data_IF_581142771165
#
_entry.id   IF_581142771165
#
_cell.length_a   1.000
_cell.length_b   1.000
_cell.length_c   1.000
_cell.angle_alpha   90.00
_cell.angle_beta   90.00
_cell.angle_gamma   90.00
#
_symmetry.space_group_name_H-M   'P 1'
#
loop_
_entity.id
_entity.type
_entity.pdbx_description
1 polymer ?
#
# COMPACT_ATOMS: atom_id res chain seq x y z
N UNK A 1 12.23 -52.01 19.06
CA UNK A 1 11.99 -50.93 18.85
C UNK A 1 12.20 -50.92 17.69
N UNK A 2 11.12 -50.15 16.80
CA UNK A 2 11.42 -49.97 15.19
C UNK A 2 12.44 -49.18 14.81
N UNK A 3 13.35 -49.13 14.60
CA UNK A 3 14.16 -47.80 13.77
C UNK A 3 13.49 -47.23 12.95
N UNK A 4 13.18 -45.74 13.84
CA UNK A 4 13.04 -44.99 12.64
C UNK A 4 13.61 -45.02 11.22
N UNK A 5 13.32 -45.18 10.53
CA UNK A 5 14.40 -45.07 9.05
C UNK A 5 14.43 -43.43 8.71
N UNK A 6 16.41 -43.07 8.50
CA UNK A 6 16.62 -41.62 8.49
C UNK A 6 16.05 -41.30 7.01
N UNK A 7 15.10 -40.34 7.42
CA UNK A 7 15.02 -39.54 5.67
C UNK A 7 16.44 -38.97 5.29
N UNK A 8 16.69 -38.98 4.69
CA UNK A 8 17.71 -37.68 3.71
C UNK A 8 17.16 -36.77 2.83
N UNK A 9 17.70 -35.48 3.41
CA UNK A 9 17.29 -34.26 3.17
C UNK A 9 16.93 -34.35 1.72
N UNK A 10 17.37 -34.77 0.48
CA UNK A 10 16.80 -34.61 -0.34
C UNK A 10 15.35 -35.13 -1.01
N UNK A 11 15.51 -36.38 -0.39
CA UNK A 11 14.42 -37.05 -0.30
C UNK A 11 12.98 -36.24 0.62
N UNK A 12 13.40 -36.27 1.49
CA UNK A 12 12.32 -35.67 2.14
C UNK A 12 12.01 -34.34 1.50
N UNK A 13 12.93 -33.66 1.01
CA UNK A 13 12.54 -32.59 0.86
C UNK A 13 12.03 -32.33 -0.74
N UNK A 14 12.16 -33.73 -1.55
CA UNK A 14 11.55 -33.49 -2.71
C UNK A 14 9.97 -34.10 -2.55
N UNK A 15 10.05 -34.93 -1.45
CA UNK A 15 8.27 -35.33 -1.57
C UNK A 15 7.56 -33.91 -0.85
N UNK A 16 8.50 -32.98 0.10
CA UNK A 16 7.57 -31.90 0.35
C UNK A 16 7.25 -30.55 -0.98
N UNK A 17 8.63 -30.93 -1.79
CA UNK A 17 7.96 -30.15 -3.13
C UNK A 17 7.30 -30.78 -3.66
N UNK A 18 6.69 -32.13 -3.62
CA UNK A 18 5.28 -33.20 -4.50
C UNK A 18 4.40 -31.87 -3.66
N UNK A 19 4.21 -32.02 -3.00
CA UNK A 19 3.12 -31.22 -1.79
C UNK A 19 2.91 -29.41 -1.94
N UNK A 20 4.20 -29.34 -1.90
CA UNK A 20 4.33 -27.85 -2.89
C UNK A 20 3.57 -26.90 -3.87
N UNK A 21 4.21 -27.98 -5.11
CA UNK A 21 3.62 -27.90 -6.24
C UNK A 21 1.92 -28.35 -6.29
N UNK A 22 1.46 -29.01 -5.53
CA UNK A 22 0.06 -29.58 -5.82
C UNK A 22 -0.53 -28.46 -4.67
N UNK A 23 0.00 -27.60 -3.85
CA UNK A 23 -1.08 -26.47 -3.45
C UNK A 23 -0.38 -25.44 -4.63
N UNK A 24 0.47 -25.32 -5.09
CA UNK A 24 0.36 -24.25 -6.13
C UNK A 24 -0.72 -24.63 -7.20
N UNK A 25 -0.83 -25.65 -7.84
CA UNK A 25 -1.70 -25.72 -8.44
C UNK A 25 -2.83 -25.59 -8.16
N UNK A 26 -3.39 -25.92 -7.00
CA UNK A 26 -4.50 -25.90 -6.36
C UNK A 26 -4.96 -24.40 -6.45
N UNK A 27 -4.23 -23.42 -6.31
CA UNK A 27 -4.02 -22.24 -5.61
C UNK A 27 -4.55 -21.21 -7.50
N UNK A 28 -3.70 -22.03 -8.32
CA UNK A 28 -4.01 -21.26 -9.60
C UNK A 28 -5.04 -21.68 -10.44
N UNK A 29 -5.66 -22.04 -9.93
CA UNK A 29 -7.10 -22.79 -10.98
C UNK A 29 -7.35 -23.96 -12.30
N UNK A 30 -5.27 -23.60 -12.20
CA UNK A 30 -5.43 -24.22 -13.79
C UNK A 30 -5.30 -25.93 -13.45
N UNK A 31 -6.35 -26.93 -12.89
CA UNK A 31 -6.37 -28.37 -12.66
C UNK A 31 -7.27 -28.52 -11.69
N UNK A 32 -7.55 -29.75 -12.02
CA UNK A 32 -8.81 -30.52 -11.21
C UNK A 32 -8.27 -31.30 -9.85
N UNK A 33 -7.69 -30.19 -9.78
CA UNK A 33 -6.48 -31.21 -8.31
C UNK A 33 -7.25 -31.34 -7.47
N UNK A 34 -7.21 -32.54 -6.30
CA UNK A 34 -8.12 -32.64 -5.46
C UNK A 34 -7.48 -31.48 -4.18
N UNK A 35 -8.41 -31.00 -3.32
CA UNK A 35 -8.15 -30.53 -2.24
C UNK A 35 -7.36 -31.25 -1.29
N UNK A 36 -6.76 -30.75 -0.34
CA UNK A 36 -5.43 -31.70 0.58
C UNK A 36 -6.50 -32.33 1.45
N UNK A 37 -6.22 -33.91 1.65
CA UNK A 37 -6.78 -34.72 2.37
C UNK A 37 -6.25 -34.29 4.23
N UNK A 38 -6.95 -35.06 4.93
CA UNK A 38 -6.31 -34.85 6.33
C UNK A 38 -5.14 -36.23 6.43
N UNK A 39 -5.01 -37.04 5.18
CA UNK A 39 -3.84 -37.84 5.15
C UNK A 39 -2.89 -37.13 4.52
N UNK A 40 -3.13 -36.48 3.28
CA UNK A 40 -1.57 -35.39 2.72
C UNK A 40 -1.16 -34.29 3.59
N UNK A 41 -2.05 -33.76 4.87
CA UNK A 41 -1.60 -33.03 5.49
C UNK A 41 -1.12 -33.78 6.71
N UNK A 42 -1.14 -35.44 7.57
CA UNK A 42 -0.04 -35.70 8.17
C UNK A 42 0.87 -36.11 7.76
N UNK A 43 0.74 -36.98 6.33
CA UNK A 43 1.88 -37.20 5.74
C UNK A 43 3.09 -36.13 5.78
N UNK A 44 2.55 -34.89 5.17
CA UNK A 44 3.46 -33.61 5.04
C UNK A 44 4.13 -32.97 6.49
N UNK A 45 3.56 -32.88 7.45
CA UNK A 45 3.73 -32.77 8.46
C UNK A 45 4.45 -34.01 9.19
N UNK A 46 4.11 -34.94 9.46
CA UNK A 46 5.07 -36.10 9.72
C UNK A 46 6.34 -36.55 8.88
N UNK A 47 6.43 -35.78 8.00
CA UNK A 47 7.78 -35.90 7.30
C UNK A 47 8.83 -35.10 7.92
N UNK A 48 8.18 -33.55 7.96
CA UNK A 48 8.88 -32.59 8.26
C UNK A 48 9.26 -32.89 9.89
N UNK A 49 8.56 -33.29 10.85
CA UNK A 49 8.63 -33.90 12.19
C UNK A 49 9.38 -34.60 12.03
N UNK A 50 9.87 -35.69 11.13
CA UNK A 50 10.79 -36.61 11.56
C UNK A 50 12.36 -36.26 11.40
N UNK A 51 12.32 -35.50 9.87
CA UNK A 51 13.31 -35.17 10.03
C UNK A 51 14.36 -33.86 10.81
N UNK A 52 13.19 -33.34 11.31
CA UNK A 52 13.35 -32.39 12.55
C UNK A 52 13.75 -32.84 14.03
N UNK A 53 13.58 -34.22 14.11
CA UNK A 53 13.62 -35.11 15.41
C UNK A 53 14.67 -36.50 15.18
N UNK A 54 15.62 -36.66 13.92
CA UNK A 54 16.35 -37.24 13.52
C UNK A 54 17.74 -36.96 14.04
N UNK A 55 18.62 -37.67 14.60
CA UNK A 55 19.66 -37.51 15.49
C UNK A 55 21.02 -36.94 14.58
N UNK A 56 21.55 -36.09 15.20
CA UNK A 56 22.75 -35.46 14.38
C UNK A 56 23.75 -36.72 13.75
N UNK A 57 24.34 -36.37 12.78
CA UNK A 57 23.95 -35.45 11.99
C UNK A 57 22.68 -34.94 10.96
N UNK A 58 22.09 -35.36 11.01
CA UNK A 58 20.76 -35.66 10.36
C UNK A 58 19.60 -34.93 10.51
N UNK A 59 19.66 -33.74 12.05
CA UNK A 59 18.66 -32.64 12.38
C UNK A 59 19.09 -32.09 10.95
N UNK A 60 18.08 -31.76 10.45
CA UNK A 60 17.89 -30.69 9.11
C UNK A 60 17.06 -29.57 9.69
N UNK A 61 16.47 -29.13 10.54
CA UNK A 61 15.96 -28.15 11.20
C UNK A 61 16.12 -27.05 10.39
N UNK A 62 17.58 -26.73 10.17
CA UNK A 62 17.90 -24.99 10.34
C UNK A 62 17.71 -25.16 8.63
N UNK A 63 18.09 -26.29 7.36
CA UNK A 63 17.52 -26.72 6.17
C UNK A 63 16.19 -26.60 5.85
N UNK A 64 15.17 -27.17 6.65
CA UNK A 64 14.20 -27.27 6.33
C UNK A 64 13.65 -25.71 6.50
N UNK A 65 14.27 -24.69 7.25
CA UNK A 65 13.50 -23.72 7.46
C UNK A 65 14.51 -22.67 6.58
N UNK A 66 15.52 -22.77 6.23
CA UNK A 66 16.12 -21.76 4.81
C UNK A 66 14.87 -22.27 3.03
N UNK A 67 14.56 -23.43 3.47
CA UNK A 67 13.92 -24.20 2.07
C UNK A 67 12.53 -23.69 1.89
N UNK A 68 11.92 -23.53 3.40
CA UNK A 68 10.49 -22.80 3.78
C UNK A 68 10.64 -21.37 2.81
N UNK A 69 11.66 -20.76 3.29
CA UNK A 69 12.10 -19.17 2.80
C UNK A 69 12.18 -19.61 0.84
N UNK A 70 12.76 -20.70 0.62
CA UNK A 70 13.19 -20.51 -0.75
C UNK A 70 11.89 -21.22 -1.55
N UNK A 71 10.76 -21.61 -1.06
CA UNK A 71 9.62 -22.38 -1.85
C UNK A 71 8.89 -21.18 -2.06
N UNK A 72 8.99 -20.08 -1.41
CA UNK A 72 8.68 -19.13 -1.40
C UNK A 72 9.19 -18.18 -2.66
N UNK A 73 10.55 -17.57 -2.58
CA UNK A 73 11.42 -16.71 -3.44
C UNK A 73 11.05 -17.37 -4.76
N UNK A 74 10.64 -18.73 -4.57
CA UNK A 74 10.71 -19.63 -5.62
C UNK A 74 9.37 -19.42 -6.90
N UNK A 75 8.04 -19.36 -5.72
CA UNK A 75 6.83 -19.15 -6.44
C UNK A 75 6.84 -17.88 -6.97
N UNK A 76 7.59 -17.03 -6.33
CA UNK A 76 6.89 -15.24 -6.39
C UNK A 76 7.98 -15.30 -7.86
N UNK A 77 9.31 -15.47 -7.95
CA UNK A 77 9.79 -15.93 -9.06
C UNK A 77 9.67 -16.25 -10.33
N UNK A 78 8.64 -17.45 -10.27
CA UNK A 78 8.56 -18.13 -11.04
C UNK A 78 7.40 -17.90 -11.92
N UNK A 79 6.12 -17.63 -10.52
CA UNK A 79 4.69 -17.53 -10.70
C UNK A 79 3.91 -16.71 -10.74
N UNK A 80 4.60 -15.70 -9.49
CA UNK A 80 3.51 -14.36 -9.33
C UNK A 80 4.35 -13.45 -10.24
N UNK A 81 5.57 -12.98 -10.24
CA UNK A 81 6.09 -11.69 -11.46
C UNK A 81 5.95 -12.01 -12.44
N UNK A 82 6.03 -13.27 -13.60
CA UNK A 82 5.76 -13.65 -14.77
C UNK A 82 4.02 -13.03 -14.62
N UNK A 83 3.24 -13.12 -13.79
CA UNK A 83 2.05 -12.92 -14.34
C UNK A 83 1.54 -11.97 -13.91
N UNK A 84 2.37 -10.85 -13.41
CA UNK A 84 2.18 -9.86 -13.35
C UNK A 84 2.52 -9.01 -14.34
N UNK A 85 3.66 -9.04 -14.67
CA UNK A 85 4.14 -8.56 -16.00
C UNK A 85 3.28 -8.20 -16.92
N UNK A 86 2.78 -9.46 -17.48
CA UNK A 86 2.15 -9.28 -18.73
C UNK A 86 0.28 -8.62 -18.78
N UNK A 87 0.35 -8.18 -17.42
CA UNK A 87 -0.90 -7.44 -17.13
C UNK A 87 -0.89 -5.96 -17.09
N UNK A 88 -1.65 -5.21 -17.60
CA UNK A 88 -1.46 -3.69 -16.91
C UNK A 88 -2.66 -2.84 -16.69
N UNK A 89 -2.62 -2.19 -16.06
CA UNK A 89 -3.68 -1.00 -15.80
C UNK A 89 -4.30 -2.19 -14.56
N UNK A 90 -5.43 -1.70 -14.40
CA UNK A 90 -7.24 -2.73 -13.52
C UNK A 90 -6.11 -3.85 -13.49
N UNK A 91 -6.01 -4.15 -14.68
CA UNK A 91 -5.92 -6.07 -14.99
C UNK A 91 -4.83 -6.74 -14.03
N UNK A 92 -3.48 -5.72 -14.23
CA UNK A 92 -2.65 -5.95 -13.33
C UNK A 92 -2.96 -6.13 -11.36
N UNK A 93 -3.89 -5.34 -11.37
CA UNK A 93 -4.15 -4.71 -9.83
C UNK A 93 -5.02 -6.15 -9.55
N UNK A 94 -6.29 -6.30 -10.41
CA UNK A 94 -6.87 -7.85 -10.45
C UNK A 94 -6.25 -9.05 -9.57
N UNK A 95 -5.36 -8.77 -10.83
CA UNK A 95 -3.98 -9.95 -10.66
C UNK A 95 -3.14 -9.86 -9.18
N UNK A 96 -2.65 -8.66 -8.87
CA UNK A 96 -1.80 -8.66 -7.46
C UNK A 96 -2.80 -9.28 -6.37
N UNK A 97 -4.18 -8.55 -6.52
CA UNK A 97 -5.60 -9.03 -5.42
C UNK A 97 -5.34 -10.56 -5.54
N UNK A 98 -5.30 -11.33 -6.63
CA UNK A 98 -5.84 -13.19 -6.79
C UNK A 98 -4.12 -13.44 -6.25
N UNK A 99 -2.98 -12.94 -6.60
CA UNK A 99 -1.63 -13.23 -6.09
C UNK A 99 -1.35 -13.01 -4.79
N UNK A 100 -1.61 -12.11 -4.15
CA UNK A 100 -1.90 -12.07 -2.68
C UNK A 100 -2.75 -12.92 -1.82
N UNK A 101 -3.74 -13.12 -2.28
CA UNK A 101 -4.89 -13.64 -1.61
C UNK A 101 -4.47 -15.41 -2.08
N UNK A 102 -3.83 -15.79 -2.71
CA UNK A 102 -3.07 -17.15 -2.98
C UNK A 102 -1.61 -17.25 -2.14
N UNK A 103 -1.25 -16.18 -1.93
CA UNK A 103 0.77 -16.35 -0.95
C UNK A 103 -0.18 -16.22 0.43
N UNK A 104 -1.34 -15.16 0.82
CA UNK A 104 -1.68 -15.51 1.99
C UNK A 104 -2.08 -17.80 2.33
N UNK A 105 -2.53 -18.39 1.57
CA UNK A 105 -3.25 -19.28 1.45
C UNK A 105 -2.58 -20.11 1.55
N UNK A 106 -1.09 -20.04 0.65
CA UNK A 106 0.08 -20.52 0.46
C UNK A 106 0.97 -20.77 2.09
N UNK A 107 1.30 -19.53 2.52
CA UNK A 107 1.87 -19.27 3.81
C UNK A 107 0.65 -20.20 4.89
N UNK A 108 -0.57 -19.93 4.95
CA UNK A 108 -1.40 -20.62 5.89
C UNK A 108 -1.23 -22.26 5.88
N UNK A 109 -1.17 -22.86 4.88
CA UNK A 109 -0.71 -24.02 4.70
C UNK A 109 0.79 -24.60 4.78
N UNK A 110 1.72 -24.18 4.22
CA UNK A 110 3.62 -24.43 4.73
C UNK A 110 3.48 -23.89 5.93
N UNK A 111 2.87 -22.85 6.67
CA UNK A 111 2.87 -22.56 8.35
C UNK A 111 2.37 -24.05 9.09
N UNK A 112 1.72 -24.69 8.38
CA UNK A 112 0.99 -25.80 9.33
C UNK A 112 1.31 -26.73 8.91
N UNK A 113 2.29 -27.11 7.83
CA UNK A 113 2.89 -28.26 7.15
C UNK A 113 4.11 -28.50 7.98
N UNK A 114 5.12 -27.29 8.15
CA UNK A 114 6.34 -26.65 9.00
C UNK A 114 6.18 -26.36 10.34
N UNK A 115 4.96 -26.44 10.89
CA UNK A 115 4.79 -25.67 12.51
C UNK A 115 5.53 -26.62 13.47
N UNK A 116 6.34 -27.55 13.85
CA UNK A 116 6.91 -28.48 14.26
C UNK A 116 8.38 -26.98 14.77
N UNK A 117 8.29 -26.76 13.52
CA UNK A 117 9.98 -25.61 13.27
C UNK A 117 9.60 -24.39 14.50
N UNK A 118 8.43 -23.76 13.89
CA UNK A 118 7.71 -22.69 14.99
C UNK A 118 8.20 -23.29 15.95
N UNK A 119 7.24 -24.98 16.45
CA UNK A 119 6.97 -24.77 17.85
C UNK A 119 8.58 -25.11 18.62
N UNK A 120 9.44 -25.35 18.44
CA UNK A 120 10.68 -26.37 18.99
C UNK A 120 11.75 -25.38 18.18
N UNK A 121 12.30 -25.50 16.88
CA UNK A 121 13.44 -24.95 16.60
C UNK A 121 13.49 -23.48 16.26
N UNK A 122 12.47 -22.60 16.00
CA UNK A 122 12.39 -21.12 15.81
C UNK A 122 12.22 -20.65 17.15
N UNK A 123 11.74 -21.03 18.65
CA UNK A 123 11.16 -20.69 19.43
C UNK A 123 12.32 -20.76 19.99
N UNK A 124 13.53 -21.73 20.34
CA UNK A 124 15.18 -22.03 20.57
C UNK A 124 16.01 -21.23 20.55
N UNK A 125 15.94 -20.91 18.64
CA UNK A 125 16.67 -20.33 18.00
C UNK A 125 16.88 -18.50 18.30
N UNK A 126 15.78 -18.07 18.79
CA UNK A 126 14.65 -17.16 18.45
C UNK A 126 15.22 -16.20 16.99
N UNK A 127 14.17 -17.28 16.30
CA UNK A 127 14.18 -16.82 14.56
C UNK A 127 12.72 -16.39 14.27
N UNK A 128 13.11 -15.18 13.59
CA UNK A 128 11.60 -15.05 12.77
C UNK A 128 10.36 -16.19 12.90
N UNK A 129 9.32 -16.46 13.19
CA UNK A 129 8.16 -17.18 12.77
C UNK A 129 7.62 -17.43 11.48
N UNK A 130 7.27 -18.41 10.97
CA UNK A 130 7.36 -18.92 9.36
C UNK A 130 5.99 -17.97 8.61
N UNK A 131 4.95 -17.65 10.09
CA UNK A 131 4.21 -16.72 9.38
C UNK A 131 4.74 -15.46 8.85
N UNK A 132 5.79 -14.71 9.77
CA UNK A 132 6.01 -13.87 9.41
C UNK A 132 7.08 -14.10 8.38
N UNK A 133 8.41 -14.73 8.40
CA UNK A 133 8.65 -14.80 6.97
C UNK A 133 7.94 -15.09 5.88
N UNK A 134 6.38 -15.84 5.71
CA UNK A 134 5.91 -16.30 4.49
C UNK A 134 5.54 -15.15 4.05
N UNK A 135 5.12 -14.03 4.68
CA UNK A 135 4.15 -13.27 4.72
C UNK A 135 5.11 -12.07 4.44
N UNK A 136 6.69 -12.09 4.92
CA UNK A 136 7.30 -10.72 4.54
C UNK A 136 8.41 -11.34 3.06
N UNK A 137 8.51 -12.84 2.47
CA UNK A 137 8.72 -13.11 1.32
C UNK A 137 8.47 -12.39 -0.08
N UNK A 138 7.09 -12.03 0.35
CA UNK A 138 6.60 -11.10 -0.58
C UNK A 138 7.17 -9.92 -0.83
N UNK A 139 7.28 -9.33 0.95
CA UNK A 139 7.91 -7.56 1.15
C UNK A 139 9.32 -7.67 1.03
N UNK A 140 10.00 -8.55 1.12
CA UNK A 140 11.84 -8.82 1.56
C UNK A 140 12.27 -8.80 0.44
N UNK A 141 11.60 -9.11 -0.50
CA UNK A 141 12.42 -8.86 -2.22
C UNK A 141 12.44 -7.05 -2.39
N UNK A 142 12.18 -6.50 -1.55
CA UNK A 142 12.08 -5.36 -1.39
C UNK A 142 13.43 -4.53 0.01
N UNK A 143 14.09 -4.99 0.40
CA UNK A 143 14.38 -3.85 1.44
C UNK A 143 15.70 -5.03 2.47
N UNK A 144 15.98 -6.19 1.75
CA UNK A 144 17.38 -6.36 2.80
C UNK A 144 18.45 -6.77 1.72
N UNK A 145 19.37 -6.46 1.32
CA UNK A 145 20.56 -6.46 0.58
C UNK A 145 21.00 -7.68 0.71
N UNK A 146 20.06 -9.07 1.34
CA UNK A 146 20.67 -10.85 1.12
C UNK A 146 20.63 -11.16 -0.10
N UNK A 147 19.75 -10.64 -1.16
CA UNK A 147 19.00 -11.66 -2.01
C UNK A 147 19.81 -10.97 -3.48
N UNK A 148 20.16 -11.68 -4.42
CA UNK A 148 20.21 -11.24 -5.87
C UNK A 148 19.74 -9.82 -6.72
N UNK A 149 20.73 -9.03 -6.51
CA UNK A 149 20.26 -7.63 -6.89
C UNK A 149 19.25 -7.22 -8.61
N UNK A 150 19.36 -8.47 -8.99
CA UNK A 150 17.79 -8.57 -9.86
C UNK A 150 16.77 -8.63 -9.32
N UNK A 151 16.15 -8.95 -7.92
CA UNK A 151 14.85 -9.31 -7.66
C UNK A 151 14.38 -7.65 -7.04
N UNK A 152 15.03 -6.94 -6.64
CA UNK A 152 14.68 -5.54 -5.90
C UNK A 152 14.65 -4.72 -7.29
N UNK A 153 14.87 -4.96 -8.04
CA UNK A 153 14.74 -3.77 -9.32
C UNK A 153 13.48 -4.11 -10.01
N UNK A 154 12.58 -5.97 -9.55
CA UNK A 154 11.55 -6.00 -10.40
C UNK A 154 10.58 -5.56 -9.39
N UNK A 155 10.71 -6.29 -7.86
CA UNK A 155 10.10 -5.46 -7.17
C UNK A 155 9.65 -3.80 -7.13
N UNK A 156 10.61 -3.40 -7.34
CA UNK A 156 10.44 -1.43 -7.21
C UNK A 156 9.39 -0.98 -8.61
N UNK A 157 10.20 -2.25 -9.83
CA UNK A 157 9.37 -2.20 -10.83
C UNK A 157 7.64 -1.77 -10.90
N UNK A 158 7.38 -3.24 -10.60
CA UNK A 158 5.83 -3.28 -10.62
C UNK A 158 5.03 -2.97 -9.39
N UNK A 159 6.14 -2.39 -8.19
CA UNK A 159 4.74 -1.40 -7.39
C UNK A 159 5.19 0.10 -8.06
N UNK A 160 5.91 0.78 -8.72
CA UNK A 160 5.92 1.94 -9.19
C UNK A 160 4.33 1.67 -10.29
N UNK A 161 4.59 0.50 -11.25
CA UNK A 161 3.15 0.30 -12.15
C UNK A 161 2.01 0.20 -10.94
N UNK A 162 2.05 -0.18 -10.25
CA UNK A 162 0.34 -0.68 -9.34
C UNK A 162 0.30 0.70 -8.55
N UNK A 163 1.40 1.33 -8.44
CA UNK A 163 0.79 2.31 -7.57
C UNK A 163 0.62 3.86 -9.04
N UNK A 164 1.20 3.55 -10.04
CA UNK A 164 0.54 4.43 -11.53
C UNK A 164 -0.84 4.04 -11.62
N UNK A 165 -1.19 2.97 -11.71
CA UNK A 165 -2.67 2.29 -11.68
C UNK A 165 -3.59 2.72 -11.29
N UNK A 166 -3.33 2.85 -9.49
CA UNK A 166 -4.20 3.23 -8.37
C UNK A 166 -4.38 4.68 -8.33
N UNK A 167 -3.32 5.55 -8.81
CA UNK A 167 -3.38 6.99 -8.38
C UNK A 167 -4.01 7.24 -9.80
N UNK A 168 -3.73 6.76 -11.01
CA UNK A 168 -4.50 7.13 -12.34
C UNK A 168 -6.18 6.66 -11.69
N UNK A 169 -6.92 5.56 -11.47
CA UNK A 169 -7.93 5.07 -11.29
C UNK A 169 -8.87 6.45 -9.84
N UNK A 170 -7.69 6.71 -8.90
CA UNK A 170 -8.27 7.96 -8.20
C UNK A 170 -8.87 8.86 -8.99
N UNK A 171 -7.94 9.35 -10.10
CA UNK A 171 -7.68 10.67 -11.11
C UNK A 171 -9.15 10.70 -11.57
N UNK A 172 -9.48 9.09 -12.43
CA UNK A 172 -10.65 8.90 -13.13
C UNK A 172 -11.79 9.12 -12.31
N UNK A 173 -11.50 8.67 -11.08
CA UNK A 173 -12.87 9.01 -10.18
C UNK A 173 -13.23 10.64 -9.94
N UNK A 174 -12.01 11.19 -9.80
CA UNK A 174 -11.81 13.15 -9.49
C UNK A 174 -12.61 13.52 -10.74
N UNK A 175 -12.28 12.73 -12.06
CA UNK A 175 -13.52 13.21 -13.31
C UNK A 175 -14.78 13.13 -13.13
N UNK A 176 -15.25 11.82 -12.62
CA UNK A 176 -16.71 11.42 -12.01
C UNK A 176 -16.09 10.23 -13.48
N UNK A 177 -15.24 9.42 -13.35
CA UNK A 177 -15.60 8.25 -14.18
C UNK A 177 -15.90 7.13 -12.61
N UNK A 178 -16.39 5.69 -13.77
CA UNK A 178 -16.92 4.71 -12.82
C UNK A 178 -15.76 4.12 -12.62
N UNK A 179 -15.21 3.74 -11.43
CA UNK A 179 -14.26 3.03 -11.16
C UNK A 179 -14.53 1.69 -9.84
N UNK A 180 -13.64 0.52 -9.96
CA UNK A 180 -14.27 -0.16 -8.91
C UNK A 180 -13.52 0.03 -7.34
N UNK A 181 -14.21 0.68 -6.84
CA UNK A 181 -13.86 0.87 -5.60
C UNK A 181 -13.41 0.06 -4.63
N UNK A 182 -13.70 -1.44 -4.95
CA UNK A 182 -13.67 -2.50 -4.01
C UNK A 182 -12.53 -3.04 -4.54
N UNK A 183 -11.88 -2.89 -5.44
CA UNK A 183 -10.15 -3.47 -6.16
C UNK A 183 -9.74 -2.35 -5.94
N UNK A 184 -9.95 -1.12 -5.93
CA UNK A 184 -8.54 0.01 -4.95
C UNK A 184 -8.73 -0.03 -3.71
N UNK A 185 -9.81 -0.73 -2.89
CA UNK A 185 -9.70 -1.03 -1.66
C UNK A 185 -8.77 -2.29 -1.37
N UNK A 186 -8.96 -3.36 -1.74
CA UNK A 186 -8.40 -3.97 -1.57
C UNK A 186 -6.96 -4.17 -2.22
N UNK A 187 -6.53 -3.44 -2.99
CA UNK A 187 -5.13 -3.27 -3.61
C UNK A 187 -4.35 -2.62 -2.31
N UNK A 188 -5.05 -1.57 -1.50
CA UNK A 188 -4.72 -0.67 -0.64
C UNK A 188 -4.25 -1.24 0.79
N UNK A 189 -5.15 -2.36 1.02
CA UNK A 189 -5.35 -3.07 2.38
C UNK A 189 -3.96 -3.56 2.20
N UNK A 190 -3.26 -4.04 0.59
CA UNK A 190 -2.32 -5.31 0.44
C UNK A 190 -1.14 -4.52 1.18
N UNK A 191 -0.69 -2.98 1.13
CA UNK A 191 -0.17 -2.11 1.31
C UNK A 191 0.70 -2.39 3.19
N UNK A 192 -0.87 -2.04 3.40
CA UNK A 192 -0.60 -2.62 5.33
C UNK A 192 -0.77 -3.76 5.39
N UNK A 193 -1.25 -4.87 4.84
CA UNK A 193 -1.02 -5.79 5.38
C UNK A 193 0.70 -6.40 5.25
N UNK A 194 1.11 -5.99 4.24
CA UNK A 194 2.36 -6.19 3.73
C UNK A 194 3.42 -5.73 4.72
N UNK A 195 2.97 -5.01 5.24
CA UNK A 195 3.88 -4.33 6.20
C UNK A 195 3.45 -4.59 8.33
N UNK A 196 2.94 -5.86 7.84
CA UNK A 196 2.07 -6.67 9.19
C UNK A 196 1.70 -5.79 10.41
N UNK A 197 0.68 -5.13 9.79
CA UNK A 197 -0.26 -3.54 10.23
C UNK A 197 0.88 -2.00 10.50
N UNK A 198 2.21 -2.51 10.10
CA UNK A 198 3.03 -0.93 10.18
C UNK A 198 2.58 -0.34 9.18
N UNK A 199 2.75 1.19 8.93
CA UNK A 199 2.21 1.93 8.28
C UNK A 199 3.14 2.13 7.15
N UNK A 200 4.46 2.06 7.12
CA UNK A 200 5.51 2.34 6.76
C UNK A 200 5.62 1.90 4.57
N UNK A 201 4.79 0.74 4.87
CA UNK A 201 4.99 0.13 3.26
C UNK A 201 3.98 1.23 2.84
N UNK A 202 2.48 1.55 3.80
CA UNK A 202 1.36 2.21 2.87
C UNK A 202 2.37 3.34 2.59
N UNK A 203 2.79 4.32 3.53
CA UNK A 203 3.08 5.65 3.30
C UNK A 203 3.95 5.77 2.26
N UNK A 204 5.20 5.00 2.62
CA UNK A 204 6.10 5.15 1.61
C UNK A 204 6.06 4.90 0.02
N UNK A 205 5.50 3.47 0.12
CA UNK A 205 4.73 3.10 -1.36
C UNK A 205 4.23 3.83 -1.86
N UNK A 206 2.80 4.75 -1.04
CA UNK A 206 2.12 4.88 -1.99
C UNK A 206 1.37 6.22 -1.63
N UNK A 207 0.83 6.48 -0.19
CA UNK A 207 0.68 7.83 0.34
C UNK A 207 1.04 9.09 -0.06
N UNK A 208 2.47 9.00 -0.14
CA UNK A 208 3.35 9.88 -0.19
C UNK A 208 3.22 10.27 -1.69
N UNK A 209 3.37 9.97 -3.12
CA UNK A 209 2.70 10.09 -4.23
C UNK A 209 1.66 10.34 -4.76
N UNK A 210 0.54 9.62 -4.12
CA UNK A 210 -0.67 9.96 -3.95
C UNK A 210 -1.15 11.58 -3.33
N UNK A 211 -0.56 11.73 -2.64
CA UNK A 211 -0.48 13.03 -1.90
C UNK A 211 0.10 14.84 -2.82
N UNK A 212 1.35 13.98 -3.63
CA UNK A 212 2.29 14.95 -4.89
C UNK A 212 1.53 14.83 -5.48
N UNK A 213 0.53 14.08 -6.05
CA UNK A 213 -0.25 13.58 -7.58
C UNK A 213 -1.70 14.74 -6.77
N UNK A 214 -2.02 14.24 -6.16
CA UNK A 214 -3.41 15.12 -5.41
C UNK A 214 -2.94 16.80 -5.31
N UNK A 215 -2.07 17.15 -5.16
CA UNK A 215 -1.58 18.47 -4.74
C UNK A 215 -1.34 19.24 -6.53
N UNK A 216 -0.48 18.44 -7.13
CA UNK A 216 -0.45 18.71 -8.46
C UNK A 216 -1.55 18.86 -9.25
N UNK A 217 -3.11 17.76 -9.26
CA UNK A 217 -4.38 17.83 -9.81
C UNK A 217 -4.77 19.09 -9.08
N UNK A 218 -4.62 19.37 -7.97
CA UNK A 218 -5.96 20.47 -7.68
C UNK A 218 -5.34 21.91 -7.68
N UNK A 219 -3.81 22.62 -7.62
CA UNK A 219 -3.42 23.14 -8.46
C UNK A 219 -3.94 23.53 -10.24
N UNK A 220 -3.57 22.52 -10.61
CA UNK A 220 -3.54 23.00 -12.35
C UNK A 220 -5.54 23.39 -12.42
N UNK A 221 -6.43 22.48 -11.56
CA UNK A 221 -7.76 22.77 -11.13
C UNK A 221 -8.22 24.35 -10.64
N UNK A 222 -7.14 24.77 -9.44
CA UNK A 222 -7.88 25.84 -8.95
C UNK A 222 -6.87 27.35 -9.85
N UNK A 223 -6.00 26.89 -10.42
CA UNK A 223 -5.78 28.01 -11.50
C UNK A 223 -6.38 28.37 -12.67
N UNK A 224 -7.45 27.69 -13.10
CA UNK A 224 -8.48 27.42 -13.81
C UNK A 224 -9.55 28.55 -13.38
N UNK A 225 -10.09 27.41 -12.38
CA UNK A 225 -11.60 28.14 -11.81
C UNK A 225 -11.59 29.39 -10.84
N UNK A 226 -9.68 29.99 -10.83
CA UNK A 226 -9.74 31.59 -9.75
C UNK A 226 -9.37 32.45 -11.18
N UNK A 227 -9.49 32.24 -12.52
CA UNK A 227 -9.82 33.28 -13.57
C UNK A 227 -11.32 32.99 -14.10
N UNK A 228 -11.94 31.92 -13.97
CA UNK A 228 -13.21 30.96 -14.69
C UNK A 228 -14.01 31.39 -14.26
N UNK A 229 -14.25 31.11 -12.60
CA UNK A 229 -15.57 31.58 -12.13
C UNK A 229 -15.35 32.43 -11.18
N UNK A 230 -16.64 33.07 -10.89
CA UNK A 230 -16.93 34.03 -9.49
C UNK A 230 -16.39 33.43 -7.75
N UNK A 231 -16.11 33.98 -6.86
CA UNK A 231 -15.80 33.61 -5.61
C UNK A 231 -16.97 32.42 -5.20
N UNK A 232 -17.65 33.00 -5.32
CA UNK A 232 -19.04 31.86 -4.62
C UNK A 232 -18.91 30.90 -5.14
N UNK A 233 -18.82 30.75 -6.79
CA UNK A 233 -18.95 29.25 -7.52
C UNK A 233 -17.32 28.47 -7.45
N UNK A 234 -16.00 29.39 -7.32
CA UNK A 234 -15.06 28.63 -6.84
C UNK A 234 -15.29 27.97 -4.69
N UNK A 235 -15.34 28.85 -4.19
CA UNK A 235 -15.79 28.55 -3.03
C UNK A 235 -16.77 27.33 -3.17
N UNK A 236 -18.25 26.92 -3.36
CA UNK A 236 -18.59 25.95 -3.69
C UNK A 236 -17.76 24.98 -4.07
N UNK A 237 -17.31 24.99 -5.04
CA UNK A 237 -16.93 24.10 -5.50
C UNK A 237 -14.96 22.84 -4.86
N UNK A 238 -14.55 24.56 -3.82
CA UNK A 238 -13.56 23.99 -2.91
C UNK A 238 -13.93 23.03 -1.87
N UNK A 239 -15.75 23.16 -1.16
CA UNK A 239 -16.37 22.91 -0.37
C UNK A 239 -16.57 21.13 -0.99
N UNK A 240 -17.06 21.10 -2.32
CA UNK A 240 -17.12 19.99 -2.76
C UNK A 240 -16.15 18.92 -2.81
N UNK A 241 -15.19 19.47 -3.33
CA UNK A 241 -13.82 18.72 -3.58
C UNK A 241 -13.36 18.11 -2.26
N UNK A 242 -13.28 18.76 -1.02
CA UNK A 242 -13.11 18.70 0.00
C UNK A 242 -13.85 17.61 0.46
N UNK A 243 -15.27 17.47 0.45
CA UNK A 243 -16.22 16.79 0.36
C UNK A 243 -15.88 15.34 -0.04
N UNK A 244 -15.61 14.97 -1.75
CA UNK A 244 -15.38 14.61 -2.29
C UNK A 244 -14.10 13.58 -1.61
N UNK A 245 -13.05 14.28 -1.34
CA UNK A 245 -12.07 13.26 -0.94
C UNK A 245 -12.18 13.05 0.34
N UNK A 246 -12.61 13.58 0.92
CA UNK A 246 -12.75 13.05 2.44
C UNK A 246 -13.79 11.47 1.88
N UNK A 247 -14.99 11.62 1.35
CA UNK A 247 -16.01 10.66 0.83
C UNK A 247 -14.43 9.26 0.23
N UNK A 248 -13.77 10.03 -0.37
CA UNK A 248 -12.97 8.41 -0.59
C UNK A 248 -11.93 8.22 0.59
N UNK A 249 -11.52 8.63 0.88
CA UNK A 249 -10.57 8.42 2.52
C UNK A 249 -11.93 7.23 2.81
N UNK A 250 -12.50 7.41 3.68
CA UNK A 250 -13.74 6.94 3.88
C UNK A 250 -14.27 5.64 3.40
N UNK A 251 -14.18 5.23 1.48
CA UNK A 251 -14.39 4.13 1.16
C UNK A 251 -13.16 2.83 1.13
N UNK A 252 -12.18 4.02 0.87
CA UNK A 252 -11.00 2.83 0.19
C UNK A 252 -9.36 3.45 1.01
N UNK A 253 -9.00 4.60 1.27
CA UNK A 253 -7.84 4.99 1.61
C UNK A 253 -7.98 4.81 3.10
N UNK A 254 -6.43 4.31 3.75
CA UNK A 254 -6.68 4.20 5.17
C UNK A 254 -6.76 5.59 5.65
N UNK A 255 -7.58 5.53 6.65
CA UNK A 255 -8.09 6.57 7.72
C UNK A 255 -6.59 7.96 8.34
N UNK A 256 -5.72 7.29 8.32
CA UNK A 256 -4.46 7.86 8.75
C UNK A 256 -4.33 9.39 7.38
N UNK A 257 -4.61 9.09 6.19
CA UNK A 257 -4.64 10.06 5.56
C UNK A 257 -5.71 10.82 5.65
N UNK A 258 -6.08 10.70 6.14
CA UNK A 258 -7.71 11.78 5.83
C UNK A 258 -7.18 13.28 6.05
N UNK A 259 -6.40 13.43 7.36
CA UNK A 259 -5.76 14.82 7.71
C UNK A 259 -4.69 15.35 6.37
N UNK A 260 -3.70 14.20 5.95
CA UNK A 260 -2.72 14.89 5.58
C UNK A 260 -3.43 15.04 3.67
N UNK A 261 -3.94 14.38 3.55
CA UNK A 261 -4.91 14.96 2.43
C UNK A 261 -5.23 16.19 2.37
N UNK A 262 -6.71 16.21 3.16
CA UNK A 262 -7.42 17.31 3.32
C UNK A 262 -6.65 18.61 3.39
N UNK A 263 -5.51 18.46 4.02
CA UNK A 263 -4.51 19.67 4.33
C UNK A 263 -4.25 19.93 2.85
N UNK A 264 -3.62 18.69 2.01
CA UNK A 264 -2.95 19.25 1.10
C UNK A 264 -4.07 19.97 -0.27
N UNK A 265 -5.47 19.47 0.33
CA UNK A 265 -6.05 20.01 -1.13
C UNK A 265 -6.88 21.40 -0.49
N UNK A 266 -6.95 21.91 0.92
CA UNK A 266 -6.57 23.33 1.12
C UNK A 266 -5.97 24.21 0.88
N UNK A 267 -4.84 23.80 1.23
CA UNK A 267 -3.73 24.15 0.72
C UNK A 267 -3.97 24.83 -0.53
N UNK A 268 -3.67 23.77 -1.87
CA UNK A 268 -3.38 23.91 -3.05
C UNK A 268 -5.21 25.06 -3.53
N UNK A 269 -5.82 24.51 -3.02
CA UNK A 269 -7.24 25.37 -3.04
C UNK A 269 -7.72 26.90 -2.41
N UNK A 270 -7.36 26.73 -1.25
CA UNK A 270 -7.14 27.91 -0.53
C UNK A 270 -6.21 28.78 -0.27
N UNK A 271 -5.56 28.20 0.57
CA UNK A 271 -3.86 29.01 0.54
C UNK A 271 -3.07 29.63 -0.09
N UNK A 272 -2.94 28.94 -1.66
CA UNK A 272 -2.18 29.41 -2.72
C UNK A 272 -3.52 30.57 -3.04
N UNK A 273 -4.36 30.95 -3.46
CA UNK A 273 -5.34 31.92 -4.03
C UNK A 273 -5.84 33.28 -2.73
N UNK A 274 -5.82 32.77 -1.87
CA UNK A 274 -6.18 33.80 -0.15
C UNK A 274 -6.32 35.31 -1.04
N UNK A 275 -5.04 35.87 -1.38
CA UNK A 275 -4.78 37.18 -1.48
C UNK A 275 -6.37 37.09 -2.88
N UNK A 276 -5.94 36.71 -3.72
CA UNK A 276 -7.06 36.85 -5.20
C UNK A 276 -8.26 36.17 -4.85
N UNK A 277 -8.55 35.55 -3.87
CA UNK A 277 -10.23 35.92 -3.71
C UNK A 277 -10.88 36.25 -2.17
N UNK A 278 -9.92 37.26 -1.92
CA UNK A 278 -10.30 38.21 -1.09
C UNK A 278 -10.16 39.91 -2.05
N UNK A 279 -9.61 39.75 -3.19
CA UNK A 279 -9.38 40.77 -3.53
C UNK A 279 -10.22 41.09 -4.75
N UNK A 280 -10.67 39.85 -5.21
CA UNK A 280 -11.73 39.62 -6.65
C UNK A 280 -12.59 41.07 -6.18
N UNK A 281 -12.95 42.04 -7.06
CA UNK A 281 -14.07 43.07 -6.77
C UNK A 281 -15.24 42.68 -7.85
N UNK A 282 -16.08 42.89 -6.50
CA UNK A 282 -17.61 42.64 -7.18
C UNK A 282 -18.22 41.11 -6.50
N UNK A 283 -17.33 40.46 -5.81
CA UNK A 283 -17.60 39.05 -5.78
C UNK A 283 -16.97 38.43 -4.10
N UNK A 284 -15.61 39.22 -3.73
CA UNK A 284 -15.20 38.51 -2.32
C UNK A 284 -15.82 38.34 -1.28
N UNK A 285 -14.94 37.58 -0.39
CA UNK A 285 -15.59 37.40 0.37
C UNK A 285 -16.01 38.27 1.85
N UNK A 286 -16.13 39.48 1.73
CA UNK A 286 -16.80 40.35 2.08
C UNK A 286 -18.06 40.57 1.82
N UNK A 287 -18.60 40.13 0.70
CA UNK A 287 -19.88 40.28 0.15
C UNK A 287 -20.80 38.71 0.50
N UNK A 288 -20.26 38.10 0.62
CA UNK A 288 -20.11 36.49 1.38
C UNK A 288 -20.97 36.69 2.27
N UNK A 289 -20.06 37.38 3.30
CA UNK A 289 -19.89 37.42 4.90
C UNK A 289 -20.98 38.45 5.51
N UNK A 290 -21.36 39.54 4.22
CA UNK A 290 -22.35 40.34 4.37
C UNK A 290 -23.80 40.12 3.79
N UNK A 291 -23.92 39.22 3.15
CA UNK A 291 -25.33 38.92 2.36
C UNK A 291 -25.86 37.85 3.49
N UNK A 292 -25.56 37.17 3.89
CA UNK A 292 -25.68 35.70 4.76
C UNK A 292 -26.93 34.79 4.05
N UNK A 293 -26.93 34.76 3.05
CA UNK A 293 -28.10 34.39 2.46
C UNK A 293 -27.41 33.02 1.17
N UNK A 294 -26.38 32.64 1.39
CA UNK A 294 -25.77 31.73 0.07
C UNK A 294 -24.63 30.78 1.00
N UNK A 295 -24.40 31.30 2.11
CA UNK A 295 -23.03 30.51 3.06
C UNK A 295 -23.22 29.30 3.61
N UNK A 296 -22.78 28.08 3.35
CA UNK A 296 -23.10 26.94 4.19
C UNK A 296 -22.05 27.29 5.57
N UNK A 297 -22.48 26.56 6.88
CA UNK A 297 -21.18 27.43 7.92
C UNK A 297 -19.85 26.34 7.47
N UNK A 298 -20.28 25.28 6.84
CA UNK A 298 -18.95 25.17 6.05
C UNK A 298 -17.80 26.22 5.23
N UNK A 299 -18.72 26.88 4.44
CA UNK A 299 -18.51 27.64 3.30
C UNK A 299 -17.49 28.82 4.12
N UNK A 300 -18.33 29.61 5.28
CA UNK A 300 -17.84 30.26 6.45
C UNK A 300 -16.60 30.03 7.24
N UNK A 301 -16.35 28.77 7.42
CA UNK A 301 -15.05 27.98 8.09
C UNK A 301 -14.26 28.39 7.09
N UNK A 302 -14.47 28.05 5.59
CA UNK A 302 -13.20 28.45 4.57
C UNK A 302 -12.95 29.50 3.95
N UNK A 303 -13.53 30.57 4.24
CA UNK A 303 -13.51 31.80 4.20
C UNK A 303 -12.30 32.14 5.36
N UNK A 304 -12.85 31.70 6.91
CA UNK A 304 -11.76 32.25 7.82
C UNK A 304 -11.12 31.33 7.54
N UNK A 305 -10.64 30.38 7.23
CA UNK A 305 -9.10 29.71 6.70
C UNK A 305 -8.48 30.56 5.92
N UNK A 306 -8.86 31.14 4.85
CA UNK A 306 -8.46 32.03 3.84
C UNK A 306 -7.78 32.99 3.80
N UNK A 307 -9.04 33.47 5.19
CA UNK A 307 -8.07 34.68 5.67
C UNK A 307 -6.99 34.78 6.57
N UNK A 308 -6.65 34.04 7.68
CA UNK A 308 -5.73 33.04 8.32
C UNK A 308 -5.02 32.69 7.86
N UNK A 309 -4.86 31.96 6.48
CA UNK A 309 -3.67 31.68 5.49
C UNK A 309 -3.45 33.34 4.87
N UNK A 310 -3.76 34.28 4.29
CA UNK A 310 -3.47 35.58 3.87
C UNK A 310 -2.83 36.09 5.06
N UNK A 311 -3.24 36.24 5.85
CA UNK A 311 -3.00 37.03 7.32
C UNK A 311 -1.38 36.51 7.91
N UNK A 312 -1.34 35.51 7.47
CA UNK A 312 0.14 34.08 7.88
C UNK A 312 1.25 34.48 6.96
N UNK A 313 0.76 34.86 5.70
CA UNK A 313 1.54 35.11 4.22
C UNK A 313 2.11 36.44 4.59
N UNK A 314 0.99 37.62 4.77
CA UNK A 314 1.24 39.15 4.63
C UNK A 314 2.16 39.05 6.11
N UNK A 315 2.35 38.43 7.35
CA UNK A 315 3.32 38.31 8.74
C UNK A 315 4.43 37.87 8.10
N UNK A 316 4.20 36.79 7.62
CA UNK A 316 5.98 36.25 6.37
C UNK A 316 6.48 37.07 5.65
N UNK A 317 5.98 37.39 4.93
CA UNK A 317 6.34 38.98 4.16
C UNK A 317 6.94 39.58 4.92
N UNK A 318 6.28 40.44 5.87
CA UNK A 318 6.46 41.63 6.94
C UNK A 318 7.86 41.14 7.53
N UNK A 319 8.47 39.89 8.09
CA UNK A 319 8.77 39.48 8.34
C UNK A 319 10.63 39.19 7.62
N UNK A 320 10.03 38.70 6.50
CA UNK A 320 11.27 38.75 5.27
C UNK A 320 11.81 39.87 4.74
N UNK A 321 10.69 41.22 4.44
CA UNK A 321 11.05 42.04 4.14
C UNK A 321 11.91 43.17 5.46
N UNK A 322 11.40 42.80 6.29
CA UNK A 322 12.07 43.13 7.78
C UNK A 322 13.80 42.81 7.56
N UNK A 323 13.80 41.72 7.70
CA UNK A 323 15.24 40.71 7.40
C UNK A 323 15.95 41.33 6.17
N UNK A 324 15.53 41.76 5.07
CA UNK A 324 16.32 42.38 3.93
C UNK A 324 16.73 43.28 4.32
N UNK A 325 15.84 44.68 5.19
CA UNK A 325 16.21 46.22 5.13
C UNK A 325 17.48 45.60 6.42
N UNK A 326 17.86 44.94 6.97
CA UNK A 326 19.27 45.05 7.97
C UNK A 326 20.19 44.90 6.50
N UNK A 327 20.30 44.51 5.50
CA UNK A 327 21.20 44.00 4.52
C UNK A 327 22.05 45.06 3.44
N UNK A 328 21.10 46.41 3.68
CA UNK A 328 21.55 47.23 2.63
C UNK A 328 21.73 48.47 3.15
N UNK A 329 22.90 49.14 4.04
CA UNK A 329 23.49 50.14 4.36
C UNK A 329 24.97 50.11 3.79
N UNK A 330 25.56 50.82 3.11
CA UNK A 330 27.26 51.01 1.84
C UNK A 330 27.99 50.46 2.42
#
# INVERSE_FOLDING_TARGET
MNERKTIDLDQGWDFMQRGITKLKKILDDKTEEPPFTSEDYMMLYTTIYNMCTQKPPHDFSQQLYDNYKHAFEEYITADVLPSLREKHDEFMLRELVKRWTNHKVMVRWLSRFFHYLDRYFIARRSLPPLNEVGLTCFRDLVIENSCSFLIQTVYNEINAQVRAAVIALIDQERENEQIDRALLKNVLDIFVEIGMGQMDCYENDFEVAMLEDTASYYSRKASSWIQEDSCPEYMQKAEDCLKREKDRVSHYLHSSSEQKLLEKVQHELLSVYASELLEKEHSGCYVLLRDDKHVTAEGTTLVKQAEDAANNKKYKSYLLSDLGSYYTLP
#
